data_IF_553608470874
#
_entry.id   IF_553608470874
#
_cell.length_a   1.000
_cell.length_b   1.000
_cell.length_c   1.000
_cell.angle_alpha   90.00
_cell.angle_beta   90.00
_cell.angle_gamma   90.00
#
_symmetry.space_group_name_H-M   'P 1'
#
loop_
_entity.id
_entity.type
_entity.pdbx_description
1 polymer ?
#
# COMPACT_ATOMS: atom_id res chain seq x y z
N UNK A 1 -11.45 17.99 17.34
CA UNK A 1 -11.34 18.46 16.02
C UNK A 1 -10.82 17.62 15.46
N UNK A 2 -11.72 17.52 14.00
CA UNK A 2 -10.70 16.20 12.98
C UNK A 2 -9.50 16.20 12.94
N UNK A 3 -8.57 15.60 13.07
CA UNK A 3 -7.29 15.39 12.23
C UNK A 3 -7.11 15.14 11.08
N UNK A 4 -6.66 16.19 10.14
CA UNK A 4 -6.29 15.98 8.59
C UNK A 4 -5.25 15.74 8.10
N UNK A 5 -4.78 15.03 7.14
CA UNK A 5 -3.74 14.53 6.63
C UNK A 5 -3.87 14.81 5.31
N UNK A 6 -3.24 15.80 4.80
CA UNK A 6 -2.92 16.37 3.20
C UNK A 6 -1.29 15.39 3.09
N UNK A 7 -1.88 15.21 1.83
CA UNK A 7 -0.93 14.50 0.68
C UNK A 7 -0.61 15.74 -0.37
N UNK A 8 0.91 15.82 -0.34
CA UNK A 8 1.74 16.36 -1.56
C UNK A 8 2.25 15.79 -2.26
N UNK A 9 2.20 14.75 -3.15
CA UNK A 9 2.69 13.16 -3.70
C UNK A 9 3.61 13.92 -4.93
N UNK A 10 4.30 15.21 -4.89
CA UNK A 10 4.63 16.00 -6.06
C UNK A 10 5.90 15.16 -6.72
N UNK A 11 6.27 14.00 -6.30
CA UNK A 11 7.57 13.47 -6.83
C UNK A 11 7.13 11.67 -6.64
N UNK A 12 5.55 11.56 -6.33
CA UNK A 12 4.93 10.02 -7.14
C UNK A 12 5.04 9.54 -5.13
N UNK A 13 3.94 8.58 -5.10
CA UNK A 13 3.99 7.78 -3.42
C UNK A 13 4.19 6.50 -3.85
N UNK A 14 5.13 5.52 -2.91
CA UNK A 14 4.90 4.46 -2.85
C UNK A 14 4.52 4.34 -1.66
N UNK A 15 4.29 2.88 -1.29
CA UNK A 15 3.50 2.66 -0.19
C UNK A 15 4.24 2.90 1.52
N UNK A 16 5.86 2.31 1.37
CA UNK A 16 6.93 2.53 2.13
C UNK A 16 7.10 4.42 2.37
N UNK A 17 7.42 4.74 1.04
CA UNK A 17 6.84 6.36 1.32
C UNK A 17 6.16 6.88 2.27
N UNK A 18 4.37 6.37 2.12
CA UNK A 18 3.98 7.03 2.55
C UNK A 18 3.84 6.70 4.12
N UNK A 19 3.86 5.50 4.54
CA UNK A 19 4.52 5.14 5.66
C UNK A 19 5.65 5.75 6.30
N UNK A 20 6.81 6.03 5.93
CA UNK A 20 7.63 6.58 6.46
C UNK A 20 7.39 7.81 6.27
N UNK A 21 6.72 8.43 5.80
CA UNK A 21 6.19 9.76 5.58
C UNK A 21 5.02 9.84 7.51
N UNK A 22 4.51 8.91 7.49
CA UNK A 22 3.02 8.77 8.78
C UNK A 22 4.05 8.82 10.01
N UNK A 23 5.21 7.76 10.10
CA UNK A 23 6.23 7.62 10.80
C UNK A 23 7.10 8.89 11.12
N UNK A 24 7.60 9.43 10.47
CA UNK A 24 7.65 10.85 10.25
C UNK A 24 7.06 12.21 11.19
N UNK A 25 5.45 12.11 10.86
CA UNK A 25 4.78 12.60 11.41
C UNK A 25 4.25 12.46 12.85
N UNK A 26 5.16 11.31 13.32
CA UNK A 26 5.02 10.96 15.06
C UNK A 26 4.09 9.66 14.89
N UNK A 27 3.68 8.83 14.35
CA UNK A 27 2.90 7.60 14.30
C UNK A 27 3.75 6.72 15.20
N UNK A 28 3.34 5.63 15.70
CA UNK A 28 4.56 4.71 16.42
C UNK A 28 4.80 3.40 15.20
N UNK A 29 5.89 3.18 15.35
CA UNK A 29 6.94 2.03 14.59
C UNK A 29 6.30 0.76 15.54
N UNK A 30 5.83 0.78 16.48
CA UNK A 30 5.38 -0.52 17.38
C UNK A 30 4.53 -0.80 16.65
N UNK A 31 3.35 0.10 17.13
CA UNK A 31 1.94 -0.08 16.48
C UNK A 31 1.79 -0.22 15.39
N UNK A 32 2.71 -0.33 14.60
CA UNK A 32 2.67 -0.33 13.12
C UNK A 32 2.77 -2.24 12.98
N UNK A 33 4.01 -2.01 13.51
CA UNK A 33 4.50 -4.05 13.45
C UNK A 33 3.38 -4.74 14.47
N UNK A 34 3.14 -4.20 15.34
CA UNK A 34 2.28 -4.97 16.00
C UNK A 34 0.78 -5.56 15.41
N UNK A 35 0.23 -4.25 13.90
CA UNK A 35 -0.92 -4.21 13.13
C UNK A 35 -0.63 -5.40 12.41
N UNK A 36 0.69 -5.10 11.98
CA UNK A 36 1.45 -6.43 10.77
C UNK A 36 1.28 -7.73 10.92
N UNK A 37 2.14 -7.86 12.66
CA UNK A 37 1.83 -8.98 13.00
C UNK A 37 0.53 -9.46 13.34
N UNK A 38 -0.48 -9.08 13.77
CA UNK A 38 -1.98 -9.24 13.50
C UNK A 38 -1.92 -10.26 12.27
N UNK A 39 -2.27 -9.71 11.53
CA UNK A 39 -2.22 -10.07 10.24
C UNK A 39 -1.90 -11.90 9.91
N UNK A 40 -0.89 -11.72 10.85
CA UNK A 40 -0.37 -13.39 11.14
C UNK A 40 0.22 -13.66 10.21
N UNK A 41 1.69 -12.63 9.27
CA UNK A 41 2.27 -12.51 8.42
C UNK A 41 3.32 -12.99 9.30
N UNK A 42 4.00 -14.40 8.82
CA UNK A 42 5.90 -14.64 9.05
C UNK A 42 6.66 -14.44 7.97
N UNK A 43 8.14 -14.29 8.60
CA UNK A 43 9.24 -14.37 7.30
C UNK A 43 8.90 -12.76 6.81
N UNK A 44 8.92 -11.31 7.80
CA UNK A 44 9.17 -10.51 7.39
C UNK A 44 9.97 -9.30 7.96
N UNK A 45 10.59 -7.82 8.21
CA UNK A 45 11.68 -7.43 8.67
C UNK A 45 10.37 -5.55 8.25
N UNK A 46 10.25 -5.40 9.42
CA UNK A 46 9.75 -3.49 9.06
C UNK A 46 10.63 -2.95 10.13
N UNK A 47 11.64 -2.41 9.19
CA UNK A 47 12.99 -1.13 9.57
C UNK A 47 12.27 0.03 9.27
N UNK A 48 12.86 1.32 10.26
CA UNK A 48 12.53 3.02 9.77
C UNK A 48 13.68 3.30 10.48
N UNK A 49 14.50 4.22 9.38
CA UNK A 49 15.38 5.01 9.91
C UNK A 49 15.69 6.47 9.25
N UNK A 50 16.40 7.25 9.96
CA UNK A 50 16.36 8.62 9.70
C UNK A 50 17.33 9.23 8.92
N UNK A 51 17.17 9.39 7.72
CA UNK A 51 18.29 9.72 6.70
C UNK A 51 17.92 10.84 6.48
N UNK A 52 19.44 11.36 5.64
CA UNK A 52 19.51 12.65 4.93
C UNK A 52 20.04 12.81 3.12
N UNK A 53 18.80 13.25 2.76
CA UNK A 53 18.75 13.51 1.21
C UNK A 53 19.69 14.89 0.99
N UNK A 54 20.75 15.44 0.92
CA UNK A 54 20.80 16.68 0.47
C UNK A 54 20.92 17.39 1.94
N UNK A 55 19.85 18.80 1.90
CA UNK A 55 19.80 19.28 2.57
C UNK A 55 18.57 19.16 3.75
N UNK A 56 17.92 17.77 3.14
CA UNK A 56 16.31 17.50 4.20
C UNK A 56 16.86 16.14 4.62
N UNK A 57 15.90 16.09 5.65
CA UNK A 57 15.59 14.73 6.60
C UNK A 57 14.67 14.44 6.56
N UNK A 58 14.47 12.88 6.45
CA UNK A 58 13.17 12.18 6.24
C UNK A 58 13.37 11.16 6.90
N UNK A 59 11.89 9.71 7.09
CA UNK A 59 12.22 8.65 7.39
C UNK A 59 12.32 7.62 6.54
N UNK A 60 13.03 7.03 6.15
CA UNK A 60 12.96 5.71 5.50
C UNK A 60 12.52 4.34 6.41
N UNK A 61 11.77 4.04 5.47
CA UNK A 61 11.12 2.66 5.96
C UNK A 61 11.90 2.05 4.73
N UNK A 62 12.08 0.46 5.29
CA UNK A 62 12.23 -0.52 4.54
C UNK A 62 11.95 -1.80 5.09
N UNK A 63 11.71 -2.22 4.34
CA UNK A 63 10.45 -3.81 4.26
C UNK A 63 11.39 -5.06 3.92
N UNK A 64 11.68 -5.59 4.31
CA UNK A 64 12.38 -7.22 4.05
C UNK A 64 11.26 -8.67 4.06
N UNK A 65 10.92 -8.96 3.29
CA UNK A 65 10.20 -10.14 3.33
C UNK A 65 10.55 -11.40 2.79
N UNK A 66 10.48 -12.69 3.10
CA UNK A 66 11.52 -13.37 2.66
C UNK A 66 10.45 -14.51 2.04
N UNK A 67 9.32 -14.11 1.29
CA UNK A 67 8.49 -14.77 0.45
C UNK A 67 8.79 -13.82 -1.10
N UNK A 68 9.06 -15.05 -2.25
CA UNK A 68 9.26 -15.21 -3.38
C UNK A 68 7.95 -15.18 -3.96
N UNK A 69 6.54 -15.31 -3.36
CA UNK A 69 4.99 -15.59 -3.51
C UNK A 69 4.70 -13.95 -4.69
N UNK A 70 5.10 -14.13 -5.84
CA UNK A 70 4.75 -13.48 -6.76
C UNK A 70 3.16 -12.47 -6.92
N UNK A 71 2.30 -13.56 -6.79
CA UNK A 71 0.93 -13.75 -6.92
C UNK A 71 0.42 -14.25 -5.88
N UNK A 72 -0.72 -14.40 -5.44
CA UNK A 72 -1.96 -14.35 -4.40
C UNK A 72 -3.29 -14.47 -4.73
N UNK A 73 -4.51 -15.08 -4.23
CA UNK A 73 -5.60 -14.91 -4.23
C UNK A 73 -5.87 -13.25 -3.21
N UNK A 74 -6.46 -12.31 -4.17
CA UNK A 74 -6.72 -11.37 -3.39
C UNK A 74 -7.63 -11.61 -2.24
N UNK A 75 -8.70 -12.47 -2.50
CA UNK A 75 -8.87 -12.74 -1.21
C UNK A 75 -8.32 -13.02 -0.17
N UNK A 76 -7.18 -13.76 0.46
CA UNK A 76 -6.44 -14.53 0.95
C UNK A 76 -5.69 -12.80 1.68
N UNK A 77 -5.19 -11.80 1.29
CA UNK A 77 -4.66 -10.89 1.33
C UNK A 77 -6.04 -9.96 2.21
N UNK A 78 -6.95 -10.10 1.95
CA UNK A 78 -8.25 -9.03 2.55
C UNK A 78 -8.31 -9.61 3.75
N UNK A 79 -8.36 -11.23 3.57
CA UNK A 79 -8.75 -11.74 4.58
C UNK A 79 -7.38 -11.36 5.68
N UNK A 80 -6.44 -11.99 5.88
CA UNK A 80 -5.12 -11.18 6.17
C UNK A 80 -5.56 -9.83 6.84
N UNK A 81 -5.57 -8.63 5.70
CA UNK A 81 -6.02 -7.52 6.83
C UNK A 81 -7.38 -7.44 7.44
N UNK A 82 -8.44 -8.38 7.27
CA UNK A 82 -9.61 -8.34 8.53
C UNK A 82 -8.83 -8.78 9.55
N UNK A 83 -8.00 -9.41 10.24
CA UNK A 83 -7.61 -9.82 11.28
C UNK A 83 -7.08 -8.80 12.21
N UNK A 84 -6.79 -7.71 11.64
CA UNK A 84 -6.33 -6.36 12.41
C UNK A 84 -7.45 -5.41 12.83
N UNK A 85 -8.74 -5.80 12.30
CA UNK A 85 -9.58 -4.66 12.67
C UNK A 85 -9.31 -3.20 12.18
N UNK A 86 -8.70 -3.69 11.21
CA UNK A 86 -8.70 -1.86 10.18
C UNK A 86 -9.32 -1.80 9.11
N UNK A 87 -10.23 -1.13 9.12
CA UNK A 87 -11.75 -1.55 7.97
C UNK A 87 -11.06 -0.43 6.77
N UNK A 88 -10.66 0.59 7.02
CA UNK A 88 -9.42 0.86 5.47
C UNK A 88 -8.00 0.06 4.90
N UNK A 89 -7.88 -0.66 5.60
CA UNK A 89 -6.79 -1.95 5.03
C UNK A 89 -7.60 -2.61 3.78
N UNK A 90 -8.75 -3.45 4.75
CA UNK A 90 -9.57 -3.81 4.08
C UNK A 90 -10.06 -3.24 2.95
N UNK A 91 -10.66 -2.12 3.20
CA UNK A 91 -11.32 -1.30 2.08
C UNK A 91 -10.69 -1.09 0.64
N UNK A 92 -8.95 -1.14 0.95
CA UNK A 92 -8.09 -0.60 0.10
C UNK A 92 -7.82 -1.46 -0.84
N UNK A 93 -7.62 -3.12 -0.21
CA UNK A 93 -7.53 -4.02 -0.85
C UNK A 93 -8.28 -4.59 -1.55
N UNK A 94 -9.79 -4.66 -1.40
CA UNK A 94 -11.06 -4.79 -1.99
C UNK A 94 -11.37 -3.90 -3.20
N UNK A 95 -10.55 -2.49 -3.46
CA UNK A 95 -10.63 -1.71 -4.30
C UNK A 95 -9.69 -1.83 -5.05
N UNK A 96 -8.23 -2.64 -5.05
CA UNK A 96 -7.36 -3.13 -5.72
C UNK A 96 -7.55 -4.54 -6.23
N UNK A 97 -8.48 -5.24 -5.96
CA UNK A 97 -9.29 -6.43 -6.27
C UNK A 97 -10.40 -6.16 -7.42
N UNK A 98 -10.85 -4.93 -7.27
CA UNK A 98 -11.81 -4.64 -8.15
C UNK A 98 -11.31 -4.37 -9.50
N UNK A 99 -10.07 -3.28 -9.62
CA UNK A 99 -9.50 -3.12 -10.63
C UNK A 99 -9.26 -3.83 -11.23
N UNK A 100 -8.07 -5.03 -10.41
CA UNK A 100 -7.63 -5.79 -11.33
C UNK A 100 -8.49 -7.02 -11.62
N UNK A 101 -9.26 -7.02 -10.94
CA UNK A 101 -10.77 -8.20 -11.83
C UNK A 101 -11.21 -7.40 -13.22
N UNK A 102 -11.58 -6.20 -13.13
CA UNK A 102 -11.89 -5.24 -14.06
C UNK A 102 -10.64 -5.53 -15.39
N UNK A 103 -9.65 -5.49 -14.85
CA UNK A 103 -8.24 -5.65 -16.42
C UNK A 103 -8.12 -7.01 -16.49
N UNK A 104 -8.58 -8.22 -15.95
CA UNK A 104 -8.45 -9.50 -16.34
C UNK A 104 -9.71 -10.18 -16.52
N UNK A 105 -10.90 -9.20 -16.41
CA UNK A 105 -11.79 -9.92 -17.07
C UNK A 105 -12.91 -10.90 -16.21
N UNK A 106 -12.19 -11.07 -14.74
CA UNK A 106 -13.18 -12.42 -13.83
C UNK A 106 -13.34 -11.45 -12.46
N UNK A 107 -14.48 -12.23 -11.76
CA UNK A 107 -14.52 -11.55 -10.45
C UNK A 107 -13.78 -10.82 -9.69
N UNK A 108 -13.65 -10.23 -9.00
CA UNK A 108 -12.70 -9.55 -7.72
C UNK A 108 -12.91 -10.64 -6.77
N UNK A 109 -13.39 -11.50 -6.30
CA UNK A 109 -13.60 -12.90 -5.92
C UNK A 109 -12.61 -14.04 -5.98
N UNK A 110 -12.55 -13.70 -7.18
CA UNK A 110 -10.98 -15.10 -7.89
C UNK A 110 -10.16 -14.39 -8.62
N UNK A 111 -10.12 -12.96 -8.48
CA UNK A 111 -9.10 -12.66 -9.04
C UNK A 111 -7.10 -12.71 -8.12
N UNK A 112 -6.83 -12.54 -8.92
CA UNK A 112 -5.19 -13.10 -8.06
C UNK A 112 -4.42 -11.99 -8.70
N UNK A 113 -3.50 -11.42 -7.43
CA UNK A 113 -3.19 -10.17 -7.88
C UNK A 113 -1.68 -10.24 -8.73
N UNK A 114 -1.61 -10.04 -9.35
CA UNK A 114 -0.01 -10.70 -10.05
C UNK A 114 1.64 -9.74 -9.70
N UNK A 115 0.79 -8.39 -9.42
CA UNK A 115 2.01 -7.00 -9.25
C UNK A 115 1.73 -6.91 -7.96
N UNK A 116 0.50 -6.98 -6.98
CA UNK A 116 0.20 -6.41 -6.12
C UNK A 116 0.62 -7.60 -4.86
N UNK A 117 0.55 -9.05 -5.63
CA UNK A 117 0.25 -10.12 -4.70
C UNK A 117 1.62 -10.42 -3.24
N UNK A 118 2.66 -9.58 -3.08
CA UNK A 118 3.33 -9.68 -2.25
C UNK A 118 2.94 -9.46 -0.88
N UNK A 119 3.90 -10.06 -0.03
CA UNK A 119 3.67 -9.85 1.15
C UNK A 119 3.66 -8.10 1.81
N UNK A 120 4.81 -7.52 1.20
CA UNK A 120 5.24 -6.29 1.05
C UNK A 120 3.84 -5.49 0.76
N UNK A 121 3.31 -6.00 -0.29
CA UNK A 121 1.68 -4.52 -0.55
C UNK A 121 1.09 -4.94 0.92
N UNK A 122 1.02 -5.88 1.30
CA UNK A 122 0.18 -5.92 2.82
C UNK A 122 0.75 -5.37 3.92
N UNK A 123 2.12 -5.42 3.97
CA UNK A 123 2.40 -4.99 4.66
C UNK A 123 2.40 -3.35 4.73
N UNK A 124 2.69 -2.39 3.70
CA UNK A 124 2.47 -1.27 3.01
C UNK A 124 0.88 -0.71 3.49
N UNK A 125 0.12 -1.39 3.14
CA UNK A 125 -1.72 -1.18 3.39
C UNK A 125 -1.50 -1.32 4.75
N UNK A 126 -1.76 -2.02 5.51
CA UNK A 126 -1.94 -2.36 6.99
C UNK A 126 -0.77 -1.35 7.36
N UNK A 127 0.28 -1.50 7.24
CA UNK A 127 1.20 -0.61 7.92
C UNK A 127 0.61 1.01 8.30
N UNK A 128 -0.07 1.65 6.93
CA UNK A 128 -0.59 3.00 6.26
C UNK A 128 -1.28 2.96 7.48
N UNK A 129 -2.42 2.03 7.16
CA UNK A 129 -3.85 2.05 7.92
C UNK A 129 -3.84 2.01 9.43
N UNK A 130 -3.05 1.43 10.11
CA UNK A 130 -2.01 1.44 11.55
C UNK A 130 -1.84 2.41 12.03
N UNK A 131 -0.76 3.25 10.93
CA UNK A 131 -0.02 4.66 11.43
C UNK A 131 -1.28 6.29 10.80
N UNK A 132 -2.27 6.06 10.82
CA UNK A 132 -3.04 6.42 10.40
C UNK A 132 -4.30 6.60 11.32
N UNK A 133 -4.64 5.32 12.40
CA UNK A 133 -5.40 5.33 13.36
C UNK A 133 -4.56 5.62 14.48
N UNK A 134 -3.26 5.18 14.76
CA UNK A 134 -2.66 6.02 15.31
C UNK A 134 -2.63 7.39 15.61
N UNK A 135 -2.48 8.09 14.46
CA UNK A 135 -2.34 9.16 14.41
C UNK A 135 -3.77 10.05 14.39
N UNK A 136 -4.85 9.18 14.99
CA UNK A 136 -5.79 9.50 14.93
C UNK A 136 -6.54 10.40 13.69
N UNK A 137 -6.15 9.85 12.50
CA UNK A 137 -6.43 10.82 11.13
C UNK A 137 -7.85 10.24 10.86
N UNK A 138 -8.23 11.44 10.89
CA UNK A 138 -9.93 11.40 10.46
C UNK A 138 -10.43 11.69 8.90
N UNK A 139 -9.11 12.13 8.46
CA UNK A 139 -9.89 12.69 6.86
C UNK A 139 -8.37 13.07 6.30
N UNK A 140 -8.44 12.02 5.06
CA UNK A 140 -7.29 12.20 4.22
C UNK A 140 -7.68 12.94 3.03
N UNK A 141 -6.58 14.34 2.83
CA UNK A 141 -7.03 14.99 1.34
C UNK A 141 -5.75 14.43 0.53
N UNK A 142 -5.67 14.60 -0.60
CA UNK A 142 -3.97 14.82 -1.67
C UNK A 142 -4.23 15.91 -2.72
N UNK A 143 -3.32 16.52 -2.86
CA UNK A 143 -3.03 17.03 -4.49
C UNK A 143 -3.24 16.11 -5.97
N UNK A 144 -3.28 16.02 -6.44
CA UNK A 144 -3.41 15.56 -7.99
C UNK A 144 -2.13 14.57 -7.62
N UNK A 145 -1.94 13.38 -7.92
CA UNK A 145 -0.78 12.59 -8.37
C UNK A 145 -0.43 12.96 -9.77
N UNK A 146 1.26 13.32 -9.61
CA UNK A 146 1.82 13.18 -10.31
C UNK A 146 1.46 12.16 -11.72
N UNK A 147 0.92 11.84 -12.53
CA UNK A 147 1.03 10.94 -13.63
C UNK A 147 2.39 11.75 -14.88
N UNK A 148 3.25 10.30 -14.76
CA UNK A 148 4.21 10.97 -15.33
C UNK A 148 3.90 9.67 -16.74
N UNK A 149 4.55 10.12 -17.60
CA UNK A 149 4.62 9.18 -18.60
C UNK A 149 5.87 8.11 -19.26
N UNK A 150 5.55 7.75 -20.24
CA UNK A 150 6.28 6.62 -20.35
C UNK A 150 5.97 5.36 -20.51
N UNK A 151 6.81 4.33 -20.11
CA UNK A 151 7.06 2.41 -19.98
C UNK A 151 6.96 2.33 -18.88
N UNK A 152 6.34 0.95 -18.01
CA UNK A 152 7.18 -0.26 -17.26
C UNK A 152 6.80 -1.53 -17.82
N UNK A 153 7.86 -2.15 -17.16
CA UNK A 153 8.03 -3.35 -17.57
C UNK A 153 6.93 -4.28 -16.28
N UNK A 154 5.79 -4.84 -16.46
CA UNK A 154 4.96 -5.90 -15.56
C UNK A 154 5.36 -7.24 -15.96
N UNK A 155 4.73 -7.83 -15.11
CA UNK A 155 4.44 -9.46 -15.92
C UNK A 155 3.46 -9.38 -17.08
N UNK A 156 2.51 -8.57 -17.35
CA UNK A 156 2.26 -8.36 -18.73
C UNK A 156 2.86 -7.60 -19.70
N UNK A 157 3.83 -7.39 -19.79
CA UNK A 157 4.71 -7.16 -20.65
C UNK A 157 5.14 -5.86 -20.33
N UNK A 158 5.58 -4.74 -21.78
CA UNK A 158 5.69 -3.92 -21.45
C UNK A 158 4.39 -3.05 -21.17
N UNK A 159 4.09 -2.10 -20.27
CA UNK A 159 2.77 -1.11 -20.70
C UNK A 159 3.54 0.20 -20.42
N UNK A 160 2.15 1.32 -20.62
CA UNK A 160 2.16 2.48 -20.76
C UNK A 160 2.34 3.25 -19.34
N UNK A 161 2.40 4.02 -19.41
CA UNK A 161 2.06 4.71 -17.68
C UNK A 161 1.51 6.10 -18.55
N UNK A 162 0.67 6.28 -17.70
CA UNK A 162 -0.32 5.51 -16.78
C UNK A 162 -1.18 3.97 -17.54
N UNK A 163 -1.27 3.22 -16.83
CA UNK A 163 -1.18 2.14 -17.42
C UNK A 163 -2.92 2.16 -18.31
N UNK A 164 -3.41 1.11 -19.03
CA UNK A 164 -4.60 1.13 -19.97
C UNK A 164 -5.94 1.10 -18.77
N UNK A 165 -6.45 1.82 -19.12
CA UNK A 165 -8.11 1.83 -18.27
C UNK A 165 -8.94 0.26 -18.29
N UNK A 166 -9.45 -0.41 -16.90
CA UNK A 166 -9.86 -1.47 -17.05
C UNK A 166 -10.93 -1.37 -18.19
N UNK A 167 -11.45 -2.34 -18.29
CA UNK A 167 -12.52 -2.37 -19.27
C UNK A 167 -13.50 -2.00 -19.06
N UNK A 168 -14.26 -0.73 -19.38
CA UNK A 168 -15.59 -0.58 -18.98
C UNK A 168 -16.99 -1.30 -19.19
N UNK A 169 -17.34 -2.06 -18.53
CA UNK A 169 -18.82 -3.06 -18.71
C UNK A 169 -19.89 -1.85 -19.58
N UNK A 170 -19.79 -1.95 -20.81
CA UNK A 170 -20.91 -1.35 -21.63
C UNK A 170 -22.15 -1.86 -21.44
#
# INVERSE_FOLDING_TARGET
MPMILYLNPFTGLAGDMLLGALLDAGASLDAVRQAVAATGLTGWRLDAERVRTGALTATRVRIEVDDDATERPAAELIAMAARTGLTVAEAALTAIAEVEGALHGVPAADVHLHELGGHDTLIDVVGCAAALRDLRVTRVHSAPLPLGGGTVHTRHGVLPRPGPPPRSPC
#
